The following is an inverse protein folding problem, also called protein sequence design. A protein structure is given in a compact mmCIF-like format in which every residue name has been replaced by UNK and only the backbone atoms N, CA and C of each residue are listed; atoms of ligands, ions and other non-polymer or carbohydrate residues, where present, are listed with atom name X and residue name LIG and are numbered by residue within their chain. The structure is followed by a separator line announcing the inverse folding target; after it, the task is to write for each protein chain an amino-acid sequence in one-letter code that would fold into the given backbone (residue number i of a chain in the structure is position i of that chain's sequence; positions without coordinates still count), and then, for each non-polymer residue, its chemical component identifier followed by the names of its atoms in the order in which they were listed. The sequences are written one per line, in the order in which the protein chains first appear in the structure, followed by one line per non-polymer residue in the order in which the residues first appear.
data_IF_461243445573
#
_entry.id   IF_461243445573
#
_cell.length_a   1.000
_cell.length_b   1.000
_cell.length_c   1.000
_cell.angle_alpha   90.00
_cell.angle_beta   90.00
_cell.angle_gamma   90.00
#
_symmetry.space_group_name_H-M   'P 1'
#
loop_
_entity.id
_entity.type
_entity.pdbx_description
1 polymer ?
#
# COMPACT_ATOMS: atom_id res chain seq x y z
N UNK A 1 -31.96 3.57 -24.87
CA UNK A 1 -30.82 3.26 -26.26
C UNK A 1 -29.47 2.69 -25.43
N UNK A 2 -29.35 1.44 -25.58
CA UNK A 2 -28.21 0.68 -25.07
C UNK A 2 -26.59 0.93 -25.98
N UNK A 3 -25.71 1.27 -24.99
CA UNK A 3 -24.60 1.71 -25.37
C UNK A 3 -23.59 0.82 -26.88
N UNK A 4 -23.79 1.12 -27.61
CA UNK A 4 -22.85 0.09 -28.41
C UNK A 4 -21.97 -0.42 -28.26
N UNK A 5 -21.19 -1.37 -27.38
CA UNK A 5 -20.03 -2.31 -27.19
C UNK A 5 -19.19 -1.89 -28.60
N UNK A 6 -17.99 -0.90 -28.10
CA UNK A 6 -17.05 -0.98 -28.24
C UNK A 6 -16.38 -2.23 -28.66
N UNK A 7 -15.28 -2.80 -29.49
CA UNK A 7 -14.77 -4.11 -29.24
C UNK A 7 -13.57 -3.56 -28.02
N UNK A 8 -13.82 -4.00 -26.55
CA UNK A 8 -12.68 -4.15 -26.03
C UNK A 8 -13.24 -3.21 -24.13
N UNK A 9 -14.73 -2.92 -24.12
CA UNK A 9 -15.16 -2.73 -22.73
C UNK A 9 -14.95 -0.88 -22.79
N UNK A 10 -15.31 -0.53 -21.64
CA UNK A 10 -15.64 1.04 -21.18
C UNK A 10 -14.47 1.78 -21.00
N UNK A 11 -14.04 3.05 -21.74
CA UNK A 11 -12.39 3.69 -21.56
C UNK A 11 -13.17 4.30 -20.11
N UNK A 12 -11.99 3.96 -18.62
CA UNK A 12 -12.01 4.59 -17.50
C UNK A 12 -10.79 5.75 -17.56
N UNK A 13 -11.22 6.40 -17.25
CA UNK A 13 -9.61 7.66 -16.04
C UNK A 13 -9.90 7.38 -15.08
N UNK A 14 -8.91 6.59 -13.86
CA UNK A 14 -8.50 6.49 -12.65
C UNK A 14 -7.37 7.55 -12.07
N UNK A 15 -7.99 8.21 -11.33
CA UNK A 15 -7.14 8.66 -10.41
C UNK A 15 -7.26 8.50 -8.84
N UNK A 16 -5.45 8.39 -8.31
CA UNK A 16 -5.54 8.23 -7.17
C UNK A 16 -4.93 9.24 -6.42
N UNK A 17 -4.85 9.43 -5.31
CA UNK A 17 -4.53 10.49 -4.75
C UNK A 17 -4.10 10.28 -2.75
N UNK A 18 -4.09 9.48 -2.61
CA UNK A 18 -4.59 8.85 -1.08
C UNK A 18 -3.71 9.05 -0.25
N UNK A 19 -2.10 9.34 -0.34
CA UNK A 19 -0.74 9.51 0.23
C UNK A 19 -0.13 10.95 -0.48
N UNK A 20 0.86 9.88 -0.95
CA UNK A 20 2.35 11.05 -1.30
C UNK A 20 2.08 10.54 -2.85
N UNK A 21 1.83 10.06 -3.72
CA UNK A 21 1.84 9.51 -5.23
C UNK A 21 0.60 9.88 -5.94
N UNK A 22 0.40 10.93 -7.03
CA UNK A 22 -0.59 11.15 -7.73
C UNK A 22 -0.50 10.82 -9.12
N UNK A 23 -1.25 9.63 -8.86
CA UNK A 23 -1.14 8.61 -9.78
C UNK A 23 -2.44 8.60 -11.04
N UNK A 24 -2.90 8.60 -12.53
CA UNK A 24 -3.58 8.32 -13.31
C UNK A 24 -3.53 7.75 -14.07
N UNK A 25 -4.48 6.39 -13.80
CA UNK A 25 -4.35 5.61 -14.86
C UNK A 25 -5.40 5.21 -15.86
N UNK A 26 -5.13 4.68 -16.98
CA UNK A 26 -6.02 4.81 -17.99
C UNK A 26 -6.40 3.24 -18.59
N UNK A 27 -7.44 3.35 -18.19
CA UNK A 27 -8.16 1.05 -18.74
C UNK A 27 -9.11 1.46 -19.56
N UNK A 28 -9.31 0.26 -20.84
CA UNK A 28 -9.99 -0.14 -21.85
C UNK A 28 -10.83 -1.63 -21.21
N UNK A 29 -11.71 -1.52 -20.35
CA UNK A 29 -12.13 -3.15 -19.80
C UNK A 29 -10.95 -3.49 -18.87
N UNK A 30 -10.65 -4.59 -19.12
CA UNK A 30 -8.97 -4.96 -18.14
C UNK A 30 -8.26 -4.58 -19.11
N UNK A 31 -7.88 -3.62 -20.16
CA UNK A 31 -6.58 -3.36 -20.53
C UNK A 31 -6.09 -2.15 -20.36
N UNK A 32 -4.84 -1.69 -19.86
CA UNK A 32 -4.23 -1.31 -19.54
C UNK A 32 -3.61 -0.10 -20.41
N UNK A 33 -4.01 1.05 -20.85
CA UNK A 33 -3.61 1.58 -21.65
C UNK A 33 -2.38 2.47 -21.21
N UNK A 34 -2.75 3.17 -19.84
CA UNK A 34 -1.39 4.47 -19.35
C UNK A 34 -1.25 4.29 -17.73
N UNK A 35 -0.82 4.30 -17.42
CA UNK A 35 0.03 4.17 -15.26
C UNK A 35 0.79 5.70 -15.33
N UNK A 36 0.48 6.45 -15.33
CA UNK A 36 1.27 7.91 -14.93
C UNK A 36 1.42 7.84 -13.38
N UNK A 37 1.89 8.04 -13.11
CA UNK A 37 2.88 8.29 -11.95
C UNK A 37 3.42 9.72 -11.27
N UNK A 38 3.50 10.62 -10.43
CA UNK A 38 4.24 11.72 -9.92
C UNK A 38 4.59 11.62 -8.25
N UNK A 39 5.62 11.01 -8.16
CA UNK A 39 5.77 10.99 -6.86
C UNK A 39 6.13 12.41 -6.13
N UNK A 40 5.50 12.66 -5.14
CA UNK A 40 6.06 13.90 -3.92
C UNK A 40 7.24 13.27 -2.90
N UNK A 41 7.42 11.78 -2.54
CA UNK A 41 8.38 11.40 -1.77
C UNK A 41 9.70 11.96 -1.35
N UNK A 42 10.24 12.87 -2.50
CA UNK A 42 11.82 13.60 -2.19
C UNK A 42 11.28 14.61 -1.47
N UNK A 43 10.33 15.40 -1.67
CA UNK A 43 9.81 16.89 -0.44
C UNK A 43 9.71 15.65 0.77
N UNK A 44 9.68 14.90 1.21
CA UNK A 44 9.23 14.21 2.41
C UNK A 44 10.18 13.87 2.99
N UNK A 45 11.48 13.43 2.54
CA UNK A 45 12.76 12.96 2.96
C UNK A 45 13.39 13.95 4.05
N UNK A 46 13.36 14.88 4.05
CA UNK A 46 14.00 16.07 5.35
C UNK A 46 12.97 15.38 6.28
N UNK A 47 11.49 15.15 6.63
CA UNK A 47 10.58 14.89 7.85
C UNK A 47 11.14 13.84 8.09
N UNK A 48 11.26 12.79 7.41
CA UNK A 48 11.45 11.33 7.94
C UNK A 48 10.28 10.45 7.44
N UNK A 49 8.98 11.26 6.76
CA UNK A 49 7.53 10.54 6.91
C UNK A 49 6.92 11.33 5.81
N UNK A 50 5.91 11.03 5.44
CA UNK A 50 4.80 11.81 4.60
C UNK A 50 3.77 12.86 5.64
N UNK A 51 4.26 14.11 5.12
CA UNK A 51 3.53 15.04 5.79
C UNK A 51 2.05 15.74 4.87
N UNK A 52 1.02 15.62 5.64
CA UNK A 52 -0.40 15.76 5.10
C UNK A 52 -0.44 17.25 3.99
N UNK A 53 -0.14 17.89 4.30
CA UNK A 53 -0.14 19.50 4.06
C UNK A 53 0.97 19.41 2.53
N UNK A 54 2.36 19.17 2.70
CA UNK A 54 3.08 19.22 1.48
C UNK A 54 2.45 17.84 0.48
N UNK A 55 1.71 17.15 0.78
CA UNK A 55 1.36 15.86 -0.18
C UNK A 55 0.35 16.49 -1.07
N UNK A 56 -1.10 17.05 -0.13
CA UNK A 56 -1.87 17.78 -0.91
C UNK A 56 -1.44 18.98 -1.71
N UNK A 57 -0.81 19.89 -1.93
CA UNK A 57 -0.01 20.56 -2.43
C UNK A 57 0.69 20.00 -3.53
N UNK A 58 1.33 18.67 -3.12
CA UNK A 58 1.89 18.40 -4.22
C UNK A 58 0.94 18.24 -5.18
N UNK A 59 0.02 17.38 -5.09
CA UNK A 59 -0.68 16.88 -5.43
C UNK A 59 -2.16 17.63 -6.54
N UNK A 60 -1.81 19.21 -5.90
CA UNK A 60 -2.20 20.23 -6.59
C UNK A 60 -1.80 20.48 -8.13
N UNK A 61 -0.21 20.44 -7.91
CA UNK A 61 0.44 20.94 -8.83
C UNK A 61 0.92 19.76 -9.90
N UNK A 62 0.62 18.40 -9.44
CA UNK A 62 0.79 17.28 -10.12
C UNK A 62 -0.16 16.90 -11.12
N UNK A 63 -1.71 16.97 -10.32
CA UNK A 63 -2.66 16.17 -11.01
C UNK A 63 -2.97 17.01 -12.83
N UNK A 64 -2.97 17.97 -13.09
CA UNK A 64 -3.31 18.31 -14.33
C UNK A 64 -2.09 17.82 -14.95
N UNK A 65 -1.10 17.89 -15.02
CA UNK A 65 0.41 17.17 -15.99
C UNK A 65 0.79 15.62 -16.13
N UNK A 66 0.04 15.21 -14.85
CA UNK A 66 0.39 13.31 -15.00
C UNK A 66 -1.36 12.80 -15.48
N UNK A 67 -2.32 13.44 -15.41
CA UNK A 67 -3.39 13.08 -16.72
C UNK A 67 -3.38 13.67 -18.01
N UNK A 68 -2.39 14.82 -18.68
CA UNK A 68 -2.58 14.73 -19.53
C UNK A 68 -1.28 13.89 -20.37
N UNK A 69 -0.21 13.67 -19.36
CA UNK A 69 0.61 12.44 -19.91
C UNK A 69 0.14 11.17 -19.94
N UNK A 70 -1.08 10.64 -19.33
CA UNK A 70 -2.16 9.41 -19.03
C UNK A 70 -2.74 9.64 -20.72
N UNK A 71 -3.18 10.49 -20.94
CA UNK A 71 -4.26 11.03 -22.28
C UNK A 71 -2.80 10.47 -23.35
N UNK A 72 -1.90 11.49 -23.53
CA UNK A 72 -0.67 11.21 -24.50
C UNK A 72 -0.22 9.36 -24.00
N UNK A 73 0.30 9.40 -23.41
CA UNK A 73 0.45 7.66 -23.20
C UNK A 73 -0.39 6.90 -23.99
N UNK A 74 -1.55 6.84 -23.61
CA UNK A 74 -3.15 5.90 -23.77
C UNK A 74 -3.65 6.46 -25.41
N UNK A 75 -2.91 7.40 -26.01
CA UNK A 75 -3.00 7.85 -27.39
C UNK A 75 -5.01 8.52 -26.94
N UNK A 76 -5.20 9.21 -26.44
CA UNK A 76 -6.84 8.95 -26.15
C UNK A 76 -6.95 10.71 -26.04
N UNK A 77 -8.31 10.89 -26.20
CA UNK A 77 -8.67 12.42 -25.90
C UNK A 77 -9.38 12.38 -25.02
N UNK A 78 -9.83 13.37 -24.06
CA UNK A 78 -10.84 13.11 -22.46
C UNK A 78 -11.94 13.10 -22.64
N UNK A 79 -12.56 13.53 -23.80
CA UNK A 79 -14.04 13.44 -24.84
C UNK A 79 -14.31 11.84 -25.13
N UNK A 80 -13.24 10.87 -24.99
CA UNK A 80 -13.05 9.64 -25.38
C UNK A 80 -13.87 8.94 -24.22
N UNK A 81 -13.54 9.03 -23.05
CA UNK A 81 -13.46 8.31 -21.77
C UNK A 81 -15.28 7.75 -21.37
N UNK A 82 -15.67 6.76 -20.96
CA UNK A 82 -16.88 6.45 -21.08
C UNK A 82 -17.29 6.89 -19.00
N UNK A 83 -15.63 7.05 -18.39
CA UNK A 83 -16.32 7.29 -16.55
C UNK A 83 -14.92 8.05 -16.21
N UNK A 84 -15.11 8.43 -15.36
CA UNK A 84 -14.10 8.84 -13.97
C UNK A 84 -14.09 7.97 -13.01
N UNK A 85 -13.04 7.01 -12.70
CA UNK A 85 -13.10 6.66 -11.04
C UNK A 85 -12.10 7.38 -10.41
N UNK A 86 -12.20 7.99 -9.25
CA UNK A 86 -11.37 8.04 -8.31
C UNK A 86 -11.30 7.45 -6.40
N UNK A 87 -9.70 7.70 -6.05
CA UNK A 87 -9.42 6.99 -4.71
C UNK A 87 -10.55 7.80 -4.14
N UNK A 88 -11.64 7.21 -3.42
CA UNK A 88 -12.54 8.27 -2.26
C UNK A 88 -12.00 7.85 -0.67
N UNK A 89 -11.13 7.08 -0.22
CA UNK A 89 -10.75 6.61 0.93
C UNK A 89 -10.35 4.82 0.81
N UNK A 90 -9.76 4.59 2.01
CA UNK A 90 -8.98 5.48 2.99
C UNK A 90 -7.77 5.92 2.59
N UNK A 91 -7.47 7.05 3.23
CA UNK A 91 -5.63 8.19 2.86
C UNK A 91 -5.83 9.01 3.67
N UNK A 92 -4.95 10.51 3.27
CA UNK A 92 -4.79 11.55 3.70
C UNK A 92 -6.04 12.04 3.63
N UNK A 93 -6.63 12.77 4.32
CA UNK A 93 -7.66 13.70 4.08
C UNK A 93 -7.56 15.01 3.11
N UNK A 94 -6.71 15.62 3.70
CA UNK A 94 -6.18 16.77 2.26
C UNK A 94 -6.12 16.04 0.79
N UNK A 95 -5.41 15.03 0.65
CA UNK A 95 -4.65 14.44 -0.79
C UNK A 95 -6.18 13.97 -0.97
N UNK A 96 -7.04 12.97 -0.12
CA UNK A 96 -8.23 12.83 -0.85
C UNK A 96 -8.79 13.51 -1.57
N UNK A 97 -8.93 14.71 -0.79
CA UNK A 97 -9.72 15.97 -1.44
C UNK A 97 -9.51 16.34 -2.52
N UNK A 98 -8.12 16.43 -3.07
CA UNK A 98 -7.44 17.00 -4.37
C UNK A 98 -7.63 16.24 -5.74
N UNK A 99 -7.77 14.78 -5.28
CA UNK A 99 -8.59 14.07 -6.15
C UNK A 99 -9.87 13.96 -6.53
N UNK A 100 -10.46 13.82 -5.33
CA UNK A 100 -12.14 13.68 -5.69
C UNK A 100 -12.59 15.07 -6.26
N UNK A 101 -11.86 16.19 -5.83
CA UNK A 101 -12.25 17.79 -6.48
C UNK A 101 -11.86 17.41 -8.34
N UNK A 102 -10.80 17.36 -8.45
CA UNK A 102 -10.28 17.12 -9.27
C UNK A 102 -11.14 16.07 -10.61
N UNK A 103 -11.61 15.17 -9.94
CA UNK A 103 -12.54 13.62 -10.90
C UNK A 103 -14.27 13.97 -11.20
N UNK A 104 -14.29 15.04 -9.47
CA UNK A 104 -15.40 15.78 -9.94
C UNK A 104 -15.67 16.66 -11.13
N UNK A 105 -15.03 17.61 -11.45
CA UNK A 105 -14.73 18.68 -11.99
C UNK A 105 -14.69 18.28 -13.23
N UNK A 106 -13.75 16.90 -13.59
CA UNK A 106 -13.79 16.34 -14.90
C UNK A 106 -14.43 15.52 -15.54
N UNK A 107 -15.68 14.44 -14.29
CA UNK A 107 -16.81 14.12 -14.95
C UNK A 107 -18.02 15.21 -15.09
N UNK A 108 -17.92 15.76 -14.52
CA UNK A 108 -19.02 17.52 -14.46
C UNK A 108 -18.48 18.09 -15.87
N UNK A 109 -17.23 18.52 -15.99
CA UNK A 109 -17.27 19.31 -17.35
C UNK A 109 -17.78 18.14 -18.73
N UNK A 110 -17.05 16.60 -18.61
CA UNK A 110 -17.44 15.99 -19.95
C UNK A 110 -18.78 15.25 -20.06
N UNK A 111 -19.66 15.31 -18.74
CA UNK A 111 -20.83 14.86 -18.25
C UNK A 111 -21.03 13.22 -18.34
N UNK A 112 -19.88 12.81 -17.88
CA UNK A 112 -19.61 11.09 -17.48
C UNK A 112 -19.49 10.64 -16.15
N UNK A 113 -19.95 9.92 -15.83
CA UNK A 113 -20.61 8.85 -14.82
C UNK A 113 -19.19 9.06 -14.11
N UNK A 114 -19.03 9.05 -12.39
CA UNK A 114 -18.34 9.25 -11.43
C UNK A 114 -18.33 8.62 -10.54
N UNK A 115 -17.45 7.26 -10.21
CA UNK A 115 -17.26 6.08 -9.64
C UNK A 115 -15.97 6.17 -8.16
N UNK A 116 -16.78 6.41 -6.93
CA UNK A 116 -16.07 6.10 -5.65
C UNK A 116 -15.30 4.84 -5.73
N UNK A 117 -13.74 4.77 -5.48
CA UNK A 117 -12.96 3.63 -5.06
C UNK A 117 -12.44 3.36 -3.65
N UNK A 118 -12.35 2.28 -3.31
CA UNK A 118 -11.49 2.03 -2.00
C UNK A 118 -10.11 1.85 -2.68
N UNK A 119 -9.44 2.48 -1.74
CA UNK A 119 -7.95 2.60 -1.87
C UNK A 119 -7.50 0.78 -1.79
N UNK A 120 -7.87 0.36 -0.68
CA UNK A 120 -7.63 -1.09 -0.57
C UNK A 120 -7.65 -2.37 -1.77
N UNK A 121 -8.99 -1.84 -2.03
CA UNK A 121 -9.85 -2.65 -3.52
C UNK A 121 -8.73 -2.41 -4.65
N UNK A 122 -8.53 -0.71 -4.67
CA UNK A 122 -7.72 -0.51 -5.77
C UNK A 122 -6.06 -1.33 -5.60
N UNK A 123 -5.94 -1.45 -4.82
CA UNK A 123 -4.38 -2.38 -4.36
C UNK A 123 -4.87 -4.03 -5.13
N UNK A 124 -6.08 -4.81 -4.77
CA UNK A 124 -6.01 -5.89 -4.98
C UNK A 124 -6.88 -6.01 -6.70
N UNK A 125 -7.25 -4.87 -6.89
CA UNK A 125 -7.80 -4.46 -8.43
C UNK A 125 -6.34 -4.87 -9.42
N UNK A 126 -5.02 -4.73 -8.87
CA UNK A 126 -4.18 -4.47 -10.01
C UNK A 126 -4.15 -5.99 -10.58
N UNK A 127 -3.82 -7.20 -9.85
CA UNK A 127 -3.87 -8.47 -9.79
C UNK A 127 -5.03 -8.68 -11.30
N UNK A 128 -6.05 -8.04 -11.21
CA UNK A 128 -6.83 -8.38 -12.56
C UNK A 128 -6.47 -8.01 -13.75
N UNK A 129 -5.36 -6.84 -14.06
CA UNK A 129 -4.61 -6.33 -14.84
C UNK A 129 -3.31 -7.31 -15.21
N UNK A 130 -2.78 -7.77 -14.07
CA UNK A 130 -1.57 -8.69 -14.24
C UNK A 130 -1.81 -10.14 -14.76
N UNK A 131 -2.73 -10.55 -14.02
CA UNK A 131 -2.78 -12.07 -13.92
C UNK A 131 -4.09 -13.01 -14.54
N UNK A 132 -4.91 -11.76 -14.85
CA UNK A 132 -6.44 -11.71 -15.13
C UNK A 132 -7.19 -12.08 -13.88
N UNK A 133 -8.57 -12.37 -14.17
CA UNK A 133 -9.70 -12.71 -13.15
C UNK A 133 -9.07 -13.50 -11.50
N UNK A 134 -9.37 -12.87 -10.77
CA UNK A 134 -9.19 -13.17 -9.69
C UNK A 134 -9.92 -14.60 -9.00
N UNK A 135 -9.44 -15.18 -8.53
CA UNK A 135 -10.09 -16.83 -7.99
C UNK A 135 -11.14 -16.62 -7.05
N UNK A 136 -12.14 -17.76 -6.92
CA UNK A 136 -13.56 -17.09 -6.31
C UNK A 136 -13.29 -16.40 -5.28
N UNK A 137 -12.48 -17.07 -4.25
CA UNK A 137 -12.48 -16.72 -2.95
C UNK A 137 -10.68 -16.63 -2.43
N UNK A 138 -10.12 -15.34 -2.50
CA UNK A 138 -8.65 -14.96 -1.80
C UNK A 138 -9.01 -14.45 -0.46
N UNK A 139 -7.62 -14.19 -0.10
CA UNK A 139 -7.21 -13.63 0.94
C UNK A 139 -6.10 -12.62 0.38
N UNK A 140 -6.39 -11.05 0.45
CA UNK A 140 -5.11 -10.32 0.20
C UNK A 140 -4.91 -9.43 1.88
N UNK A 141 -3.28 -9.71 1.39
CA UNK A 141 -2.50 -9.19 2.39
C UNK A 141 -1.93 -7.95 1.68
N UNK A 142 -2.67 -6.55 2.91
CA UNK A 142 -1.70 -5.11 1.90
C UNK A 142 -0.91 -4.83 2.86
N UNK A 143 0.26 -4.74 2.42
CA UNK A 143 1.36 -4.20 3.34
C UNK A 143 2.29 -2.81 2.55
N UNK A 144 1.86 -1.35 3.32
CA UNK A 144 2.26 -0.43 2.53
C UNK A 144 2.99 0.07 3.59
N UNK A 145 3.65 1.27 3.47
CA UNK A 145 3.42 2.21 4.35
C UNK A 145 2.72 3.23 5.36
N UNK A 146 1.65 3.21 4.86
CA UNK A 146 0.63 3.33 5.27
C UNK A 146 -0.62 2.53 5.91
N UNK A 147 -0.71 1.27 5.47
CA UNK A 147 -1.71 0.31 6.02
C UNK A 147 -1.04 -1.11 5.81
N UNK A 148 -1.62 -1.46 6.56
CA UNK A 148 -1.27 -3.15 7.01
C UNK A 148 -2.66 -4.03 7.30
N UNK A 149 -2.87 -4.62 6.39
CA UNK A 149 -4.85 -5.33 6.21
C UNK A 149 -4.91 -6.46 5.74
N UNK A 150 -5.64 -7.47 6.07
CA UNK A 150 -5.67 -8.33 5.90
C UNK A 150 -7.41 -8.69 5.34
N UNK A 151 -7.65 -8.59 4.07
CA UNK A 151 -9.14 -8.36 3.39
C UNK A 151 -9.51 -10.11 2.56
N UNK A 152 -10.62 -10.78 3.00
CA UNK A 152 -11.53 -11.87 2.36
C UNK A 152 -12.23 -11.24 1.27
N UNK A 153 -11.62 -11.86 -0.09
CA UNK A 153 -12.26 -11.15 -1.24
C UNK A 153 -12.74 -12.43 -1.80
N UNK A 154 -14.17 -12.09 -2.05
CA UNK A 154 -15.31 -13.29 -2.43
C UNK A 154 -15.75 -12.42 -4.28
N UNK A 155 -15.60 -11.08 -4.20
CA UNK A 155 -16.26 -10.28 -5.42
C UNK A 155 -15.80 -9.15 -4.96
N UNK A 156 -14.59 -8.79 -6.40
CA UNK A 156 -14.28 -7.22 -5.85
C UNK A 156 -14.97 -6.02 -5.92
N UNK A 157 -16.16 -5.95 -6.31
CA UNK A 157 -16.73 -5.10 -6.72
C UNK A 157 -17.79 -4.80 -5.64
N UNK A 158 -18.18 -5.87 -5.04
CA UNK A 158 -19.05 -5.58 -3.94
C UNK A 158 -19.07 -6.57 -2.71
N UNK A 159 -18.26 -7.32 -2.34
CA UNK A 159 -17.97 -8.49 -1.20
C UNK A 159 -16.80 -8.81 -1.10
N UNK A 160 -15.97 -7.66 -0.46
CA UNK A 160 -14.98 -7.97 0.45
C UNK A 160 -15.32 -7.26 1.68
N UNK A 161 -14.44 -7.93 2.50
CA UNK A 161 -14.62 -8.04 4.01
C UNK A 161 -13.04 -7.89 4.59
N UNK A 162 -12.91 -6.89 5.56
CA UNK A 162 -11.39 -6.74 6.06
C UNK A 162 -11.97 -7.64 7.31
N UNK A 163 -10.61 -8.66 7.42
CA UNK A 163 -10.63 -9.66 8.30
C UNK A 163 -10.20 -9.12 9.86
N UNK A 164 -8.96 -7.90 9.38
CA UNK A 164 -8.28 -6.96 10.60
C UNK A 164 -7.06 -6.53 9.41
N UNK A 165 -6.35 -5.37 10.38
CA UNK A 165 -6.20 -4.32 9.84
C UNK A 165 -4.75 -3.88 11.40
N UNK A 166 -3.90 -3.43 10.95
CA UNK A 166 -2.86 -2.95 12.17
C UNK A 166 -3.78 -1.55 13.01
N UNK A 167 -3.76 -2.30 14.26
CA UNK A 167 -4.06 -0.88 15.48
C UNK A 167 -3.03 0.57 15.75
N UNK A 168 -2.17 0.04 15.49
CA UNK A 168 -0.78 1.25 15.63
C UNK A 168 0.13 1.50 13.58
N UNK A 169 1.60 1.27 14.64
CA UNK A 169 2.27 1.75 13.53
C UNK A 169 1.97 0.82 12.07
N UNK A 170 1.67 0.79 10.73
CA UNK A 170 1.56 -0.10 9.77
C UNK A 170 3.10 -0.51 9.54
N UNK A 171 3.01 -2.09 9.00
CA UNK A 171 4.37 -2.32 8.72
C UNK A 171 5.31 -1.83 8.04
N UNK A 172 5.13 -1.22 7.29
CA UNK A 172 5.98 -0.11 6.19
C UNK A 172 6.31 1.33 7.02
N UNK A 173 6.18 1.82 7.46
CA UNK A 173 6.11 2.51 8.70
C UNK A 173 6.98 2.49 9.69
N UNK A 174 7.10 0.97 10.77
CA UNK A 174 7.99 0.65 11.34
C UNK A 174 9.42 -0.06 10.85
N UNK A 175 9.26 -0.48 9.22
CA UNK A 175 10.54 -0.24 8.16
C UNK A 175 10.87 1.23 8.43
N UNK A 176 10.61 2.30 7.97
CA UNK A 176 10.93 3.56 7.77
C UNK A 176 11.19 4.03 9.50
N UNK A 177 10.44 3.93 10.71
CA UNK A 177 10.85 4.55 12.00
C UNK A 177 12.16 3.38 11.92
N UNK A 178 12.62 2.25 11.78
CA UNK A 178 13.64 1.51 12.43
C UNK A 178 14.81 2.15 11.20
N UNK A 179 14.71 1.99 10.27
CA UNK A 179 15.40 2.38 9.61
C UNK A 179 16.21 3.32 9.78
N UNK A 180 15.75 4.66 9.98
CA UNK A 180 16.16 5.58 11.17
C UNK A 180 17.30 5.34 12.27
N UNK A 181 16.14 4.76 12.99
CA UNK A 181 16.82 4.05 14.23
C UNK A 181 18.63 3.98 14.25
N UNK A 182 18.60 3.30 12.86
CA UNK A 182 19.58 2.14 12.49
C UNK A 182 20.70 2.92 11.39
N UNK A 183 20.19 4.38 11.46
CA UNK A 183 20.87 5.11 10.19
C UNK A 183 20.81 5.18 8.64
N UNK A 184 19.96 4.22 8.87
CA UNK A 184 19.18 4.14 6.87
C UNK A 184 19.02 5.29 6.57
N UNK A 185 19.04 5.20 5.47
CA UNK A 185 17.68 6.70 4.54
C UNK A 185 16.21 6.24 4.40
N UNK A 186 15.81 6.97 4.23
CA UNK A 186 14.33 7.05 3.49
C UNK A 186 14.63 7.53 2.04
N UNK A 187 13.30 6.03 1.58
CA UNK A 187 12.00 5.11 2.61
C UNK A 187 13.07 3.92 3.20
N UNK A 188 12.96 3.71 4.14
CA UNK A 188 13.33 2.54 5.45
C UNK A 188 13.58 1.03 4.70
N UNK A 189 12.06 0.69 3.96
CA UNK A 189 11.73 -0.60 3.68
C UNK A 189 13.03 -0.82 2.71
N UNK A 190 13.61 -0.80 1.52
CA UNK A 190 14.26 -1.33 0.56
C UNK A 190 15.88 -1.44 1.44
N UNK A 191 16.23 -0.05 1.78
CA UNK A 191 17.77 0.10 3.00
C UNK A 191 17.46 -1.21 3.93
N UNK A 192 16.51 -2.01 4.38
CA UNK A 192 16.58 -2.61 5.52
C UNK A 192 16.69 -3.81 4.60
N UNK A 193 15.25 -4.24 3.75
CA UNK A 193 15.74 -5.45 2.87
C UNK A 193 17.26 -5.77 2.36
N UNK A 194 18.01 -4.70 1.91
CA UNK A 194 19.53 -4.78 1.20
C UNK A 194 20.68 -4.52 2.43
N UNK A 195 20.27 -4.65 3.83
CA UNK A 195 21.46 -4.45 4.93
C UNK A 195 21.07 -5.73 5.81
N UNK A 196 19.69 -6.59 5.48
CA UNK A 196 19.48 -7.88 6.15
C UNK A 196 20.36 -9.40 5.59
N UNK A 197 21.52 -9.19 5.75
CA UNK A 197 22.05 -9.47 5.06
C UNK A 197 22.66 -10.85 6.33
N UNK A 198 22.47 -10.65 7.25
CA UNK A 198 23.74 -11.10 8.98
C UNK A 198 22.21 -12.52 9.21
N UNK A 199 22.39 -12.60 10.70
CA UNK A 199 22.00 -13.87 11.00
C UNK A 199 19.99 -13.09 11.63
N UNK A 200 19.08 -13.46 10.98
CA UNK A 200 17.75 -13.31 11.54
C UNK A 200 17.52 -13.71 13.19
N UNK A 201 18.20 -14.76 13.50
CA UNK A 201 17.84 -15.01 15.12
C UNK A 201 18.79 -14.54 15.96
N UNK A 202 19.72 -13.39 15.54
CA UNK A 202 20.56 -12.44 16.24
C UNK A 202 20.37 -11.80 17.57
N UNK A 203 18.97 -11.75 17.27
CA UNK A 203 18.56 -10.54 18.47
C UNK A 203 16.55 -11.20 18.23
N UNK A 204 16.26 -11.52 19.39
CA UNK A 204 14.87 -12.23 19.51
C UNK A 204 13.61 -11.32 19.66
N UNK A 205 13.90 -9.98 18.58
CA UNK A 205 12.38 -9.46 18.45
C UNK A 205 11.06 -9.93 18.87
N UNK A 206 10.22 -9.26 19.77
CA UNK A 206 9.06 -9.13 20.19
C UNK A 206 7.88 -9.47 18.67
N UNK A 207 7.42 -10.49 18.73
CA UNK A 207 6.00 -10.41 17.16
C UNK A 207 4.80 -10.35 18.16
N UNK A 208 4.26 -8.83 17.79
CA UNK A 208 3.30 -8.42 18.28
C UNK A 208 1.82 -9.13 17.75
N UNK A 209 1.11 -9.06 19.28
CA UNK A 209 -0.65 -9.63 18.81
C UNK A 209 -0.39 -11.10 18.17
N UNK A 210 0.75 -12.20 18.70
CA UNK A 210 0.56 -13.42 18.61
C UNK A 210 0.40 -14.25 19.57
N UNK A 211 0.24 -13.86 20.66
CA UNK A 211 0.39 -14.47 22.34
C UNK A 211 -1.00 -15.06 22.43
N UNK A 212 -1.27 -16.31 22.90
CA UNK A 212 -2.54 -16.47 23.10
C UNK A 212 -4.04 -16.14 23.62
N UNK A 213 -3.17 -14.97 24.63
CA UNK A 213 -4.68 -14.00 24.44
C UNK A 213 -5.27 -12.89 23.84
N UNK A 214 -4.11 -12.87 23.02
CA UNK A 214 -3.91 -11.66 21.58
C UNK A 214 -5.07 -12.26 20.58
N UNK A 215 -4.44 -13.52 20.52
CA UNK A 215 -5.31 -14.16 19.20
C UNK A 215 -6.40 -14.60 19.57
N UNK A 216 -7.21 -14.62 21.02
CA UNK A 216 -9.11 -14.28 21.09
C UNK A 216 -8.94 -13.18 20.86
N UNK A 217 -8.61 -12.18 20.55
CA UNK A 217 -9.44 -10.72 20.45
C UNK A 217 -9.03 -9.57 19.34
N UNK A 218 -7.49 -10.24 18.70
CA UNK A 218 -6.89 -9.82 17.41
C UNK A 218 -5.99 -10.49 16.68
N UNK A 219 -6.92 -12.04 16.60
CA UNK A 219 -6.47 -12.57 15.45
C UNK A 219 -5.76 -12.58 14.50
N UNK A 220 -6.27 -11.74 13.68
CA UNK A 220 -5.91 -10.85 12.21
C UNK A 220 -5.17 -9.34 12.19
N UNK A 221 -5.63 -8.38 13.77
CA UNK A 221 -4.61 -7.66 13.94
C UNK A 221 -3.25 -7.78 13.93
N UNK A 222 -2.61 -6.38 13.16
CA UNK A 222 -1.60 -6.28 13.97
C UNK A 222 -0.57 -5.20 14.52
N UNK A 223 0.28 -5.59 15.40
CA UNK A 223 0.87 -4.12 15.84
C UNK A 223 2.36 -4.37 15.87
N UNK A 224 2.83 -3.30 15.19
CA UNK A 224 4.30 -3.05 15.01
C UNK A 224 4.80 -1.68 15.95
N UNK A 225 4.12 -1.41 16.68
CA UNK A 225 4.94 -0.19 17.52
C UNK A 225 5.36 -0.50 18.74
N UNK A 226 5.45 -1.90 19.44
CA UNK A 226 6.00 -2.33 20.00
C UNK A 226 7.43 -3.12 19.74
N UNK A 227 7.37 -3.60 18.35
CA UNK A 227 8.57 -3.63 17.78
C UNK A 227 9.75 -3.15 17.83
N UNK A 228 9.23 -1.61 16.89
CA UNK A 228 10.03 -0.60 16.79
C UNK A 228 10.63 0.13 18.01
N UNK A 229 9.69 -0.28 19.39
CA UNK A 229 10.46 0.38 20.18
C UNK A 229 11.29 -0.59 21.06
N UNK A 230 11.35 -1.86 20.57
CA UNK A 230 12.09 -2.99 20.85
C UNK A 230 13.22 -2.92 20.12
N UNK A 231 13.85 -2.64 18.92
CA UNK A 231 14.76 -2.31 18.51
C UNK A 231 15.39 -0.89 18.61
N UNK A 232 14.51 0.48 18.85
CA UNK A 232 15.08 1.60 19.59
C UNK A 232 15.89 0.99 20.92
N UNK A 233 15.51 0.78 21.86
CA UNK A 233 15.57 0.10 23.04
C UNK A 233 16.78 -0.61 23.24
N UNK A 234 17.13 -1.28 21.97
CA UNK A 234 18.50 -2.51 22.23
C UNK A 234 19.60 -1.64 21.62
N UNK A 235 19.37 -0.68 20.29
CA UNK A 235 20.41 0.10 20.01
C UNK A 235 20.77 0.77 20.91
N UNK A 236 19.78 1.79 21.47
CA UNK A 236 20.17 2.36 22.79
C UNK A 236 21.05 2.23 23.76
N UNK A 237 20.66 0.56 24.57
CA UNK A 237 21.87 0.22 24.97
C UNK A 237 23.36 -0.19 24.94
N UNK A 238 22.88 -0.57 23.54
CA UNK A 238 24.45 -1.16 22.72
C UNK A 238 25.20 0.15 22.84
N UNK A 239 24.70 1.45 22.32
CA UNK A 239 25.28 2.72 22.49
C UNK A 239 25.83 3.09 23.34
N UNK A 240 25.29 2.84 24.90
CA UNK A 240 25.42 3.52 25.98
C UNK A 240 26.91 2.48 26.37
N UNK A 241 26.68 1.18 26.03
CA UNK A 241 27.61 0.45 26.54
C UNK A 241 28.98 0.35 25.65
N UNK A 242 28.80 1.15 25.01
CA UNK A 242 30.03 1.53 23.78
C UNK A 242 30.18 0.38 22.62
N UNK A 243 29.22 -0.61 22.78
CA UNK A 243 29.75 -1.97 21.78
C UNK A 243 28.84 -1.22 20.50
N UNK A 244 29.38 -1.84 19.26
CA UNK A 244 29.22 -1.72 18.22
C UNK A 244 27.89 -2.52 17.37
N UNK A 245 26.91 -1.64 17.05
CA UNK A 245 25.77 -1.90 16.06
C UNK A 245 25.74 -2.87 14.87
N UNK A 246 25.99 -4.28 15.30
CA UNK A 246 25.82 -5.33 13.56
C UNK A 246 24.61 -5.21 12.67
N UNK A 247 24.86 -4.13 12.03
CA UNK A 247 23.62 -3.87 11.13
C UNK A 247 22.82 -4.67 10.50
N UNK A 248 23.87 -6.03 9.87
CA UNK A 248 23.65 -6.65 9.20
C UNK A 248 22.43 -7.39 9.86
N UNK A 249 22.77 -8.15 10.97
CA UNK A 249 22.15 -9.25 12.03
C UNK A 249 20.69 -7.96 12.52
N UNK A 250 21.00 -7.12 13.01
CA UNK A 250 20.10 -6.47 13.68
C UNK A 250 18.78 -6.22 12.76
N UNK A 251 19.19 -5.46 11.47
CA UNK A 251 18.23 -5.58 10.21
C UNK A 251 17.46 -6.43 9.71
N UNK A 252 18.14 -7.81 9.82
CA UNK A 252 17.97 -9.20 9.44
C UNK A 252 16.96 -9.73 10.54
N UNK A 253 17.12 -9.70 12.02
CA UNK A 253 16.14 -9.91 13.00
C UNK A 253 15.18 -9.24 12.96
N UNK A 254 15.03 -7.70 12.68
CA UNK A 254 13.97 -7.02 12.64
C UNK A 254 13.13 -7.31 11.44
N UNK A 255 13.50 -7.56 10.09
CA UNK A 255 13.05 -8.04 9.22
C UNK A 255 12.07 -9.37 9.24
N UNK A 256 13.11 -10.03 9.86
CA UNK A 256 12.14 -11.62 10.50
C UNK A 256 11.10 -11.51 11.13
N UNK A 257 11.03 -10.27 12.27
CA UNK A 257 9.94 -10.13 13.23
C UNK A 257 9.07 -10.01 12.35
N UNK A 258 8.83 -9.36 11.67
CA UNK A 258 8.29 -8.24 10.64
C UNK A 258 7.32 -9.47 9.97
N UNK A 259 8.48 -10.37 8.82
CA UNK A 259 7.83 -11.51 8.28
C UNK A 259 6.97 -12.50 8.66
N UNK A 260 7.37 -13.08 9.81
CA UNK A 260 7.00 -13.98 10.96
C UNK A 260 5.37 -13.64 11.33
N UNK A 261 5.33 -12.65 11.92
CA UNK A 261 3.83 -12.05 11.94
C UNK A 261 3.04 -12.04 11.09
N UNK A 262 3.08 -11.39 9.76
CA UNK A 262 2.74 -11.47 8.27
C UNK A 262 2.16 -12.31 7.83
N UNK A 263 3.47 -13.52 7.53
CA UNK A 263 2.88 -14.52 7.18
C UNK A 263 1.99 -15.38 8.18
N UNK A 264 2.14 -15.66 9.41
CA UNK A 264 1.76 -16.30 10.37
C UNK A 264 -0.13 -15.73 10.40
N UNK A 265 -0.66 -14.57 10.38
CA UNK A 265 -1.91 -14.51 10.66
C UNK A 265 -2.41 -14.65 9.08
N UNK A 266 -1.72 -14.44 7.71
CA UNK A 266 -2.22 -14.53 6.29
C UNK A 266 -2.64 -16.07 5.82
N UNK A 267 -1.51 -17.06 6.67
CA UNK A 267 -1.91 -18.07 6.50
C UNK A 267 -3.03 -18.71 7.20
N UNK A 268 -3.05 -18.10 8.39
CA UNK A 268 -4.71 -18.16 9.69
C UNK A 268 -5.88 -18.07 8.66
N UNK A 269 -5.57 -16.61 8.22
CA UNK A 269 -6.41 -15.92 7.78
C UNK A 269 -7.10 -17.28 6.41
N UNK A 270 -6.17 -17.27 5.32
CA UNK A 270 -6.50 -18.38 4.64
C UNK A 270 -7.12 -19.88 5.37
N UNK A 271 -6.63 -20.38 6.07
CA UNK A 271 -7.17 -21.26 6.97
C UNK A 271 -8.46 -20.97 7.39
N UNK A 272 -8.73 -20.05 8.09
CA UNK A 272 -10.44 -19.72 8.28
C UNK A 272 -11.30 -19.01 7.29
N UNK A 273 -11.04 -18.62 6.08
CA UNK A 273 -11.85 -18.35 5.07
C UNK A 273 -12.16 -19.42 4.14
N UNK A 274 -11.01 -20.29 4.44
CA UNK A 274 -11.20 -22.00 2.98
C UNK A 274 -10.69 -21.48 1.80
N UNK A 275 -9.66 -20.14 1.74
CA UNK A 275 -8.87 -19.30 0.80
C UNK A 275 -7.93 -20.76 0.29
N UNK A 276 -7.34 -20.74 -0.88
CA UNK A 276 -6.76 -21.22 -1.39
C UNK A 276 -5.79 -20.83 -1.92
N UNK A 277 -6.09 -18.73 -2.37
CA UNK A 277 -5.19 -18.31 -3.01
C UNK A 277 -4.63 -16.90 -2.10
N UNK A 278 -3.56 -16.43 -1.98
CA UNK A 278 -3.04 -15.23 -1.04
C UNK A 278 -2.42 -14.06 -2.05
N UNK A 279 -2.78 -13.24 -2.13
CA UNK A 279 -2.65 -12.00 -2.57
C UNK A 279 -1.58 -11.18 -2.10
N UNK A 280 -0.80 -10.80 -2.25
CA UNK A 280 0.18 -9.84 -1.38
C UNK A 280 0.44 -8.19 -1.80
N UNK A 281 0.36 -7.35 -2.03
CA UNK A 281 0.66 -5.91 -2.51
C UNK A 281 0.86 -4.95 -1.85
N UNK A 282 1.01 -4.12 -2.49
CA UNK A 282 1.99 -2.99 -1.63
C UNK A 282 3.15 -2.37 -1.24
N UNK A 283 3.65 -1.56 -1.15
CA UNK A 283 5.34 -1.61 -1.65
C UNK A 283 6.06 -2.40 -0.47
N UNK A 284 5.23 -2.60 0.57
CA UNK A 284 6.34 -3.98 1.45
C UNK A 284 6.45 -5.42 0.67
N UNK A 285 5.32 -5.73 -0.06
CA UNK A 285 5.07 -6.85 -1.06
C UNK A 285 6.24 -7.22 -1.47
N UNK A 286 7.29 -6.72 -1.90
CA UNK A 286 8.44 -6.19 -2.58
C UNK A 286 9.59 -6.72 -1.82
N UNK A 287 9.28 -6.57 -0.65
CA UNK A 287 10.42 -7.19 0.24
C UNK A 287 10.48 -8.92 -0.42
N UNK A 288 12.35 -9.11 -0.31
CA UNK A 288 13.22 -10.34 -0.41
C UNK A 288 12.61 -10.96 0.61
N UNK A 289 12.32 -11.37 1.98
CA UNK A 289 12.34 -12.13 3.01
C UNK A 289 10.80 -12.36 3.20
N UNK A 290 9.93 -11.50 2.72
CA UNK A 290 8.31 -11.76 2.55
C UNK A 290 7.91 -12.32 1.99
N UNK A 291 8.25 -12.44 0.43
CA UNK A 291 8.01 -13.28 -0.95
C UNK A 291 9.18 -14.51 -0.66
#
# INVERSE_FOLDING_TARGET
MSPTSAAGGPLIVGIESSCDETGVGIVRGHELLANEVASSVELHVRFGGVVPEVASRAHLEAMVPTLQRACASADIDLSEIDGVAVTAGPGLMGALVVGLASAKALAYALHKPLYGVNHLVGHVAVDLLEHGPLPERCVALLVSGGHTSLLEVRCIADDIVELGSTIDDAAGEAYDKVARVLGLPYPGGPYIDKAATGSPDYVRFPRGLTGRKDLERHRFDFSFSGLKTAVARWVEARQRDGLDIPLADVAASFQEAVCDVLSAKAMDACAATGATDLLIGGGVAANGRLR
#
